data_IF_684845828271
#
_entry.id   IF_684845828271
#
_cell.length_a   1.000
_cell.length_b   1.000
_cell.length_c   1.000
_cell.angle_alpha   90.00
_cell.angle_beta   90.00
_cell.angle_gamma   90.00
#
_symmetry.space_group_name_H-M   'P 1'
#
loop_
_entity.id
_entity.type
_entity.pdbx_description
1 polymer ?
#
# COMPACT_ATOMS: atom_id res chain seq x y z
N UNK A 1 7.93 -11.76 11.19
CA UNK A 1 7.97 -11.68 12.49
C UNK A 1 8.74 -13.32 12.91
N UNK A 2 8.37 -13.46 14.51
CA UNK A 2 8.93 -14.49 14.64
C UNK A 2 8.49 -16.12 14.80
N UNK A 3 7.23 -15.55 14.94
CA UNK A 3 5.77 -17.23 14.71
C UNK A 3 4.82 -16.48 14.15
N UNK A 4 4.08 -17.33 13.27
CA UNK A 4 2.75 -17.15 12.67
C UNK A 4 1.73 -18.57 13.69
N UNK A 5 1.02 -18.28 13.99
CA UNK A 5 -0.11 -18.71 14.70
C UNK A 5 -1.48 -19.04 14.41
N UNK A 6 -1.96 -20.23 13.69
CA UNK A 6 -3.26 -20.56 13.13
C UNK A 6 -4.44 -21.20 13.63
N UNK A 7 -4.24 -21.52 14.72
CA UNK A 7 -5.26 -22.15 15.93
C UNK A 7 -6.43 -22.74 15.41
N UNK A 8 -6.99 -22.51 14.80
CA UNK A 8 -8.35 -22.12 14.40
C UNK A 8 -8.69 -22.54 12.63
N UNK A 9 -7.59 -22.99 11.95
CA UNK A 9 -7.33 -23.37 10.70
C UNK A 9 -8.00 -22.26 9.81
N UNK A 10 -7.35 -20.79 10.01
CA UNK A 10 -8.19 -19.72 8.67
C UNK A 10 -7.43 -19.83 7.69
N UNK A 11 -6.32 -20.10 7.76
CA UNK A 11 -5.22 -20.13 6.66
C UNK A 11 -5.05 -22.10 6.19
N UNK A 12 -3.96 -22.28 7.15
CA UNK A 12 -3.36 -23.47 6.70
C UNK A 12 -3.59 -24.28 7.96
N UNK A 13 -3.80 -23.89 9.29
CA UNK A 13 -3.50 -24.37 10.51
C UNK A 13 -2.20 -24.53 11.03
N UNK A 14 -2.53 -24.43 12.38
CA UNK A 14 -1.24 -25.01 13.34
C UNK A 14 0.28 -23.88 13.57
N UNK A 15 1.25 -23.60 13.92
CA UNK A 15 2.15 -22.87 14.14
C UNK A 15 3.20 -22.90 13.56
N UNK A 16 3.51 -22.09 13.09
CA UNK A 16 5.44 -21.76 11.40
C UNK A 16 5.61 -20.75 12.66
N UNK A 17 7.23 -21.24 12.34
CA UNK A 17 8.98 -20.25 12.70
C UNK A 17 8.74 -19.02 11.64
N UNK A 18 8.54 -17.71 11.91
CA UNK A 18 9.16 -16.79 10.80
C UNK A 18 10.30 -16.66 10.80
N UNK A 19 10.62 -16.36 9.87
CA UNK A 19 11.90 -14.97 9.59
C UNK A 19 12.78 -14.53 10.66
N UNK A 20 11.98 -14.36 11.76
CA UNK A 20 12.76 -13.40 13.02
C UNK A 20 13.42 -11.73 12.99
N UNK A 21 12.98 -11.62 11.35
CA UNK A 21 13.62 -10.30 11.16
C UNK A 21 12.96 -8.75 12.07
N UNK A 22 11.92 -9.15 12.81
CA UNK A 22 11.13 -8.79 13.26
C UNK A 22 11.08 -9.66 14.66
N UNK A 23 10.61 -8.37 16.14
CA UNK A 23 10.44 -9.50 17.42
C UNK A 23 9.00 -9.34 17.24
N UNK A 24 8.39 -9.64 16.53
CA UNK A 24 6.71 -9.82 16.16
C UNK A 24 6.29 -11.05 16.16
N UNK A 25 4.78 -11.27 16.72
CA UNK A 25 4.38 -12.55 16.38
C UNK A 25 2.76 -12.11 16.24
N UNK A 26 2.78 -13.31 14.93
CA UNK A 26 1.09 -12.96 14.78
C UNK A 26 0.11 -14.12 14.69
N UNK A 27 -1.12 -14.15 15.00
CA UNK A 27 -1.70 -14.69 15.52
C UNK A 27 -3.14 -14.49 14.58
N UNK A 28 -3.39 -15.46 13.78
CA UNK A 28 -4.86 -15.63 12.73
C UNK A 28 -6.00 -16.05 13.74
N UNK A 29 -7.17 -15.15 13.26
CA UNK A 29 -8.57 -14.95 13.68
C UNK A 29 -9.70 -15.22 12.40
N UNK A 30 -10.41 -15.98 13.15
CA UNK A 30 -11.56 -15.75 11.77
C UNK A 30 -12.31 -14.61 11.74
N UNK A 31 -11.61 -13.22 11.98
CA UNK A 31 -11.93 -11.83 11.75
C UNK A 31 -11.30 -11.21 10.93
N UNK A 32 -12.01 -10.86 9.63
CA UNK A 32 -11.10 -10.12 8.23
C UNK A 32 -11.44 -9.22 9.10
N UNK A 33 -10.65 -8.10 8.69
CA UNK A 33 -10.37 -6.67 8.32
C UNK A 33 -10.05 -6.43 7.09
N UNK A 34 -11.29 -5.69 6.51
CA UNK A 34 -11.07 -4.90 5.64
C UNK A 34 -11.33 -3.22 5.61
N UNK A 35 -10.20 -2.46 5.47
CA UNK A 35 -11.02 -0.99 6.03
C UNK A 35 -9.84 -0.33 4.88
N UNK A 36 -10.49 1.56 4.27
CA UNK A 36 -9.44 2.14 3.91
C UNK A 36 -9.21 3.15 5.34
N UNK A 37 -7.61 3.27 5.15
CA UNK A 37 -7.01 4.24 6.01
C UNK A 37 -6.12 5.10 5.76
N UNK A 38 -6.60 6.27 6.12
CA UNK A 38 -4.84 7.31 6.37
C UNK A 38 -4.16 7.19 7.34
N UNK A 39 -2.82 7.30 7.15
CA UNK A 39 -1.97 7.09 8.71
C UNK A 39 -0.53 7.80 7.82
N UNK A 40 0.03 7.90 8.92
CA UNK A 40 1.35 8.93 8.98
C UNK A 40 2.71 8.07 9.08
N UNK A 41 3.59 7.77 8.57
CA UNK A 41 4.68 7.14 8.60
C UNK A 41 5.39 7.45 10.23
N UNK A 42 5.39 6.57 11.38
CA UNK A 42 6.51 7.17 12.37
C UNK A 42 7.81 6.65 12.40
N UNK A 43 8.43 5.87 11.50
CA UNK A 43 9.83 5.40 11.97
C UNK A 43 10.62 5.39 10.77
N UNK A 44 11.66 5.42 11.28
CA UNK A 44 13.06 5.30 10.31
C UNK A 44 13.32 6.30 9.26
N UNK A 45 13.51 6.25 8.14
CA UNK A 45 13.67 7.08 7.18
C UNK A 45 12.29 7.97 6.27
N UNK A 46 11.50 7.53 6.42
CA UNK A 46 9.98 7.30 6.38
C UNK A 46 8.89 8.50 7.22
N UNK A 47 9.61 8.49 8.47
CA UNK A 47 8.47 9.21 9.18
C UNK A 47 8.17 10.56 8.80
N UNK A 48 7.02 10.74 8.97
CA UNK A 48 6.57 11.97 8.39
C UNK A 48 5.62 11.92 6.89
N UNK A 49 5.97 10.54 6.33
CA UNK A 49 5.42 10.49 5.15
C UNK A 49 3.73 10.03 5.24
N UNK A 50 3.03 11.03 4.50
CA UNK A 50 1.23 10.79 4.19
C UNK A 50 1.34 9.07 3.25
N UNK A 51 0.46 8.59 4.25
CA UNK A 51 -0.19 7.09 3.59
C UNK A 51 -1.63 7.25 3.23
N UNK A 52 -1.96 6.73 2.32
CA UNK A 52 -3.48 6.59 1.50
C UNK A 52 -3.56 4.93 1.53
N UNK A 53 -4.23 4.23 2.00
CA UNK A 53 -4.19 2.85 1.76
C UNK A 53 -5.67 2.06 2.51
N UNK A 54 -4.97 1.09 1.83
CA UNK A 54 -5.97 -0.08 3.12
C UNK A 54 -5.60 -1.57 3.54
N UNK A 55 -5.81 -1.74 4.46
CA UNK A 55 -5.48 -2.76 5.37
C UNK A 55 -6.27 -4.28 4.71
N UNK A 56 -6.39 -5.66 4.61
CA UNK A 56 -6.83 -6.79 4.57
C UNK A 56 -6.15 -7.54 4.77
N UNK A 57 -6.49 -7.97 6.25
CA UNK A 57 -5.84 -9.08 6.57
C UNK A 57 -6.84 -9.87 7.85
N UNK A 58 -6.30 -11.01 7.88
CA UNK A 58 -6.76 -11.80 9.21
C UNK A 58 -6.10 -12.11 10.53
N UNK A 59 -4.95 -11.59 10.49
CA UNK A 59 -3.65 -11.98 11.86
C UNK A 59 -3.91 -10.61 12.53
N UNK A 60 -3.60 -10.71 13.60
CA UNK A 60 -3.63 -9.96 14.69
C UNK A 60 -1.68 -9.97 15.45
N UNK A 61 -0.62 -9.26 14.88
CA UNK A 61 0.45 -9.01 14.95
C UNK A 61 0.89 -8.09 16.59
N UNK A 62 1.37 -8.70 17.32
CA UNK A 62 1.79 -8.40 18.75
C UNK A 62 2.94 -8.23 18.49
N UNK A 63 3.56 -6.53 18.74
CA UNK A 63 4.66 -5.71 17.85
C UNK A 63 6.25 -6.52 18.83
N UNK A 64 5.79 -7.28 20.20
CA UNK A 64 7.09 -7.15 21.32
C UNK A 64 8.05 -5.88 21.91
N UNK A 65 7.02 -5.05 21.46
CA UNK A 65 7.91 -3.91 22.15
C UNK A 65 8.42 -2.90 21.30
N UNK A 66 8.45 -3.36 19.77
CA UNK A 66 9.21 -2.86 18.51
C UNK A 66 8.15 -1.62 18.06
N UNK A 67 8.89 -0.04 17.74
CA UNK A 67 7.90 0.87 17.60
C UNK A 67 6.99 0.59 16.03
N UNK A 68 5.81 1.45 15.95
CA UNK A 68 5.26 1.19 15.10
C UNK A 68 5.43 1.54 13.79
N UNK A 69 5.65 0.68 12.60
CA UNK A 69 5.98 1.86 11.43
C UNK A 69 5.26 3.51 11.17
N UNK A 70 3.69 3.03 11.46
CA UNK A 70 2.72 4.15 11.40
C UNK A 70 1.92 4.30 12.44
N UNK A 71 0.73 5.63 12.22
CA UNK A 71 0.21 5.85 13.06
C UNK A 71 -1.03 5.77 12.37
N UNK A 72 -2.06 5.15 12.16
CA UNK A 72 -3.69 5.61 11.64
C UNK A 72 -4.27 7.39 11.73
N UNK A 73 -4.94 7.36 11.19
CA UNK A 73 -5.47 8.92 11.93
C UNK A 73 -5.83 9.07 12.50
N UNK A 74 -6.65 7.97 12.91
CA UNK A 74 -7.16 7.51 14.76
C UNK A 74 -6.13 7.45 15.98
N UNK A 75 -4.85 7.73 15.22
CA UNK A 75 -3.90 7.59 16.32
C UNK A 75 -3.36 6.31 16.70
N UNK A 76 -4.21 5.65 16.23
CA UNK A 76 -3.83 3.48 16.17
C UNK A 76 -2.65 3.58 16.09
N UNK A 77 -1.92 2.52 16.45
CA UNK A 77 -0.06 2.05 16.02
C UNK A 77 -0.19 1.06 15.22
N UNK A 78 0.15 0.97 13.90
CA UNK A 78 0.05 0.25 13.10
C UNK A 78 1.54 -0.47 12.61
N UNK A 79 1.51 -1.98 12.22
CA UNK A 79 2.66 -2.36 11.56
C UNK A 79 4.08 -2.20 12.98
N UNK A 80 5.41 -2.50 12.12
CA UNK A 80 6.53 -2.56 13.15
C UNK A 80 8.01 -2.37 12.67
N UNK A 81 8.61 -1.63 13.44
CA UNK A 81 10.22 -1.03 12.73
C UNK A 81 11.29 -1.30 13.19
N UNK A 82 12.52 -1.76 13.10
CA UNK A 82 13.50 -1.82 13.80
C UNK A 82 14.43 -2.12 12.68
N UNK A 83 15.67 -0.90 12.93
CA UNK A 83 16.52 -0.55 12.34
C UNK A 83 16.04 -0.05 10.68
N UNK A 84 16.74 -1.06 9.89
CA UNK A 84 15.98 -0.69 8.24
C UNK A 84 15.19 -2.12 7.86
N UNK A 85 14.24 -2.84 8.73
CA UNK A 85 13.52 -3.71 8.73
C UNK A 85 12.07 -3.18 9.47
N UNK A 86 11.49 -3.24 8.36
CA UNK A 86 9.72 -2.36 8.63
C UNK A 86 8.29 -3.38 8.03
N UNK A 87 7.44 -3.74 8.59
CA UNK A 87 6.50 -4.52 8.50
C UNK A 87 5.13 -3.96 8.90
N UNK A 88 3.87 -4.15 8.16
CA UNK A 88 2.74 -3.61 7.67
C UNK A 88 1.83 -4.16 7.50
N UNK A 89 0.33 -3.85 7.81
CA UNK A 89 -0.70 -4.47 6.58
C UNK A 89 -1.32 -3.45 5.63
N UNK A 90 -0.69 -2.20 5.64
CA UNK A 90 -1.10 -1.11 4.75
C UNK A 90 -0.72 -1.82 3.48
N UNK A 91 -1.59 -1.94 2.68
CA UNK A 91 -1.52 -1.80 0.85
C UNK A 91 -1.29 -0.56 0.43
N UNK A 92 -0.62 -0.65 -0.91
CA UNK A 92 -0.95 0.77 -1.47
C UNK A 92 0.46 2.10 -1.15
N UNK A 93 1.22 1.58 0.15
CA UNK A 93 2.05 2.16 0.17
C UNK A 93 2.45 3.33 -0.49
N UNK A 94 2.63 3.47 -1.27
CA UNK A 94 3.48 4.14 -2.57
C UNK A 94 2.48 4.96 -3.51
N UNK A 95 1.39 4.53 -2.86
CA UNK A 95 0.31 5.29 -4.24
C UNK A 95 0.18 6.84 -3.95
N UNK A 96 0.79 7.21 -3.34
CA UNK A 96 0.82 8.84 -2.65
C UNK A 96 1.95 8.87 -3.07
N UNK A 97 3.00 8.39 -3.62
CA UNK A 97 4.27 8.74 -4.14
C UNK A 97 5.35 9.38 -3.24
N UNK A 98 4.74 9.74 -1.44
CA UNK A 98 5.66 10.35 -0.68
C UNK A 98 6.87 9.44 -0.64
N UNK A 99 6.51 8.36 0.58
CA UNK A 99 6.82 7.02 0.61
C UNK A 99 7.69 6.97 -0.30
N UNK A 100 7.92 6.54 -1.95
CA UNK A 100 8.65 6.57 -2.92
C UNK A 100 9.99 7.33 -2.96
N UNK A 101 9.51 8.54 -2.60
CA UNK A 101 10.39 9.61 -2.51
C UNK A 101 11.47 9.80 -1.58
N UNK A 102 10.90 9.55 -0.13
CA UNK A 102 11.98 8.86 0.91
C UNK A 102 12.59 7.98 0.76
N UNK A 103 12.05 6.83 0.16
CA UNK A 103 12.76 5.31 0.34
C UNK A 103 13.61 5.57 -0.64
N UNK A 104 13.66 5.98 -1.97
CA UNK A 104 14.65 6.37 -3.06
C UNK A 104 15.76 7.49 -2.32
N UNK A 105 15.40 8.39 -2.01
CA UNK A 105 16.10 9.66 -1.13
C UNK A 105 17.11 8.95 -0.45
N UNK A 106 16.53 8.11 0.72
CA UNK A 106 17.46 7.30 1.68
C UNK A 106 18.45 6.28 1.15
N UNK A 107 17.86 5.08 0.22
CA UNK A 107 18.61 4.51 -0.80
C UNK A 107 19.70 4.81 -1.67
N UNK A 108 19.78 6.26 -2.30
CA UNK A 108 20.68 7.41 -2.61
C UNK A 108 21.36 7.87 -1.82
N UNK A 109 21.22 8.28 -0.08
CA UNK A 109 22.07 8.44 0.71
C UNK A 109 22.65 7.86 1.25
N UNK A 110 22.33 6.41 1.47
CA UNK A 110 23.47 5.12 1.71
C UNK A 110 24.16 4.97 0.85
N UNK A 111 24.31 5.54 -1.01
CA UNK A 111 25.07 5.68 -1.67
C UNK A 111 25.73 6.49 -1.94
N UNK A 112 25.90 7.18 -1.10
CA UNK A 112 26.21 8.51 -1.09
C UNK A 112 26.39 9.45 -2.07
N UNK A 113 25.02 9.41 -2.64
CA UNK A 113 24.68 10.14 -3.63
C UNK A 113 23.40 11.31 -3.56
N UNK A 114 23.50 12.19 -4.09
CA UNK A 114 22.27 13.40 -3.84
C UNK A 114 20.95 12.79 -4.46
N UNK A 115 20.08 13.48 -3.43
CA UNK A 115 18.76 12.77 -3.51
C UNK A 115 17.59 14.27 -3.77
N UNK A 116 18.00 15.79 -4.22
CA UNK A 116 18.34 16.56 -4.54
C UNK A 116 17.10 16.93 -5.70
N UNK A 117 16.72 15.75 -6.69
CA UNK A 117 16.20 15.97 -7.52
C UNK A 117 15.11 14.66 -7.32
N UNK A 118 14.92 14.11 -6.55
CA UNK A 118 14.09 13.16 -6.47
C UNK A 118 12.62 13.27 -6.16
N UNK A 119 11.84 12.73 -7.42
CA UNK A 119 10.30 12.88 -7.32
C UNK A 119 9.52 11.84 -7.77
N UNK A 120 8.63 11.68 -7.11
CA UNK A 120 7.89 10.66 -7.37
C UNK A 120 6.10 10.89 -7.90
N UNK A 121 5.86 10.63 -9.07
CA UNK A 121 4.33 10.54 -9.24
C UNK A 121 3.43 9.66 -8.21
N UNK A 122 2.70 10.28 -7.91
CA UNK A 122 1.53 9.59 -7.29
C UNK A 122 0.52 8.39 -8.21
N UNK A 123 0.19 7.54 -8.00
CA UNK A 123 -0.40 6.58 -8.78
C UNK A 123 -1.96 6.94 -9.40
N UNK A 124 -2.33 7.69 -8.57
CA UNK A 124 -3.81 8.45 -8.96
C UNK A 124 -3.23 9.49 -10.12
N UNK A 125 -2.04 10.33 -10.18
CA UNK A 125 -2.03 11.12 -10.85
C UNK A 125 -1.44 10.43 -12.67
N UNK A 126 -0.18 8.89 -12.45
CA UNK A 126 -0.13 8.20 -12.94
C UNK A 126 -1.25 7.80 -14.03
N UNK A 127 -2.49 7.13 -13.34
CA UNK A 127 -3.69 6.52 -13.62
C UNK A 127 -4.10 7.59 -14.56
N UNK A 128 -4.47 9.01 -14.05
CA UNK A 128 -4.91 9.28 -14.77
C UNK A 128 -4.49 10.28 -16.53
N UNK A 129 -3.21 10.34 -16.67
CA UNK A 129 -2.19 10.13 -17.37
C UNK A 129 -2.38 9.06 -18.60
N UNK A 130 -2.62 8.37 -18.32
CA UNK A 130 -2.80 6.90 -18.27
C UNK A 130 -4.17 6.28 -19.34
N UNK A 131 -4.79 7.15 -18.73
CA UNK A 131 -6.38 6.93 -19.28
C UNK A 131 -7.03 8.54 -20.06
N UNK A 132 -6.41 9.41 -20.33
CA UNK A 132 -5.83 10.59 -21.04
C UNK A 132 -4.98 9.92 -22.75
N UNK A 133 -4.25 9.74 -22.52
CA UNK A 133 -3.99 8.52 -23.43
C UNK A 133 -4.66 7.81 -24.73
N UNK A 134 -5.57 7.08 -23.26
CA UNK A 134 -6.32 5.68 -23.70
C UNK A 134 -7.32 6.15 -24.48
N UNK A 135 -8.05 7.47 -23.93
CA UNK A 135 -9.04 8.11 -24.53
C UNK A 135 -8.88 8.68 -25.95
N UNK A 136 -7.59 9.24 -26.37
CA UNK A 136 -7.20 9.82 -27.20
C UNK A 136 -6.44 8.84 -28.35
N UNK A 137 -6.35 7.44 -27.74
CA UNK A 137 -6.53 6.78 -28.58
C UNK A 137 -7.55 5.98 -29.29
N UNK A 138 -8.78 5.96 -28.51
CA UNK A 138 -10.04 5.46 -28.92
C UNK A 138 -10.39 6.45 -29.63
N UNK A 139 -10.27 7.55 -29.57
CA UNK A 139 -11.11 8.74 -30.27
C UNK A 139 -10.54 9.07 -31.25
N UNK A 140 -9.51 8.74 -31.67
CA UNK A 140 -8.28 8.65 -33.29
C UNK A 140 -8.95 7.80 -34.16
N UNK A 141 -9.03 6.22 -33.18
CA UNK A 141 -9.06 4.84 -33.98
C UNK A 141 -11.15 4.15 -33.78
N UNK A 142 -11.74 5.11 -33.38
CA UNK A 142 -13.22 4.93 -33.26
C UNK A 142 -13.72 6.11 -33.71
N UNK A 143 -15.19 5.77 -34.66
CA UNK A 143 -16.13 6.65 -35.62
C UNK A 143 -16.56 6.86 -34.01
N UNK A 144 -16.56 7.52 -33.10
CA UNK A 144 -17.68 7.87 -31.60
C UNK A 144 -18.96 8.54 -32.37
N UNK A 145 -18.97 8.89 -33.16
CA UNK A 145 -20.52 9.63 -33.80
C UNK A 145 -21.00 8.19 -34.18
N UNK A 146 -20.38 7.48 -34.97
CA UNK A 146 -20.98 6.20 -35.88
C UNK A 146 -22.19 5.32 -34.47
N UNK A 147 -21.08 5.17 -33.19
CA UNK A 147 -21.53 4.69 -32.35
C UNK A 147 -22.80 5.22 -31.51
N UNK A 148 -22.39 6.23 -31.49
CA UNK A 148 -23.93 6.77 -30.69
C UNK A 148 -25.17 7.14 -31.59
N UNK A 149 -25.05 7.07 -32.81
CA UNK A 149 -25.96 7.05 -33.83
C UNK A 149 -27.05 5.23 -34.04
N UNK A 150 -25.46 4.38 -33.91
CA UNK A 150 -26.02 2.87 -33.66
C UNK A 150 -27.09 2.63 -32.43
N UNK A 151 -26.71 3.03 -31.35
CA UNK A 151 -27.37 3.12 -30.01
C UNK A 151 -28.75 4.03 -29.84
N UNK A 152 -28.58 5.06 -30.74
CA UNK A 152 -30.23 5.92 -30.88
C UNK A 152 -30.96 5.46 -31.73
N UNK A 153 -30.37 4.70 -32.74
CA UNK A 153 -31.33 3.79 -33.34
C UNK A 153 -31.61 1.90 -32.92
N UNK A 154 -31.19 1.77 -31.60
CA UNK A 154 -31.26 0.98 -31.03
C UNK A 154 -32.33 1.31 -29.68
N UNK A 155 -32.61 2.58 -28.99
CA UNK A 155 -32.95 3.36 -28.42
C UNK A 155 -34.48 3.42 -28.65
N UNK A 156 -34.74 3.98 -30.60
CA UNK A 156 -35.78 4.04 -31.09
C UNK A 156 -36.72 2.72 -31.39
N UNK A 157 -36.43 1.08 -31.15
CA UNK A 157 -37.62 0.21 -31.44
C UNK A 157 -38.07 -0.14 -30.25
#
# INVERSE_FOLDING_TARGET
GTALDDPDGVEQGGRMDGMGLLPCATRFTGQKVRTRVQACAAAGPFAGAQLDGYEIHMGRTERGGTPPFCLLADGTPEGAAAGNVFGTYLHGLFDTGELTEKLAAWLLACKGLSAADVRAESHAAYKERQYDLLADAVRTAVDIAAVYRAMDACAAK
#
